data_IF_805187537167
#
_entry.id   IF_805187537167
#
_cell.length_a   1.000
_cell.length_b   1.000
_cell.length_c   1.000
_cell.angle_alpha   90.00
_cell.angle_beta   90.00
_cell.angle_gamma   90.00
#
_symmetry.space_group_name_H-M   'P 1'
#
loop_
_entity.id
_entity.type
_entity.pdbx_description
1 polymer ?
#
# COMPACT_ATOMS: atom_id res chain seq x y z
N UNK A 1 -2.75 3.26 23.46
CA UNK A 1 -2.16 4.57 23.01
C UNK A 1 -3.19 5.65 22.12
N UNK A 2 -3.59 6.68 22.89
CA UNK A 2 -4.84 7.31 22.58
C UNK A 2 -3.56 9.03 21.94
N UNK A 3 -2.97 9.18 22.03
CA UNK A 3 -2.39 10.50 21.36
C UNK A 3 -1.44 10.29 19.84
N UNK A 4 -1.94 9.02 19.71
CA UNK A 4 -1.57 9.11 17.81
C UNK A 4 -2.85 8.79 17.15
N UNK A 5 -3.90 8.69 17.54
CA UNK A 5 -5.55 8.88 17.23
C UNK A 5 -5.89 10.20 16.22
N UNK A 6 -5.52 11.47 16.55
CA UNK A 6 -5.76 12.43 16.14
C UNK A 6 -4.27 13.00 15.05
N UNK A 7 -3.94 12.00 14.37
CA UNK A 7 -2.47 12.43 13.38
C UNK A 7 -2.84 11.77 12.09
N UNK A 8 -3.15 13.12 11.06
CA UNK A 8 -3.57 12.42 9.82
C UNK A 8 -2.71 11.35 9.50
N UNK A 9 -1.84 11.22 9.42
CA UNK A 9 -1.11 10.09 9.10
C UNK A 9 -2.44 8.52 9.74
N UNK A 10 -2.50 8.25 10.80
CA UNK A 10 -3.30 7.73 11.42
C UNK A 10 -4.65 7.47 11.12
N UNK A 11 -5.38 8.11 10.60
CA UNK A 11 -6.71 8.44 9.94
C UNK A 11 -6.64 7.96 8.25
N UNK A 12 -5.49 8.27 7.35
CA UNK A 12 -5.48 7.62 6.57
C UNK A 12 -5.32 6.41 6.52
N UNK A 13 -4.36 6.04 7.24
CA UNK A 13 -4.39 4.29 7.75
C UNK A 13 -5.65 3.53 8.23
N UNK A 14 -5.72 3.87 8.83
CA UNK A 14 -7.37 3.74 9.21
C UNK A 14 -8.33 3.44 7.83
N UNK A 15 -8.14 4.53 6.93
CA UNK A 15 -9.17 4.56 5.90
C UNK A 15 -8.51 3.67 4.76
N UNK A 16 -7.50 3.61 4.44
CA UNK A 16 -7.03 2.51 3.35
C UNK A 16 -7.11 1.11 4.49
N UNK A 17 -7.16 1.19 5.87
CA UNK A 17 -7.52 -0.52 6.33
C UNK A 17 -8.88 -0.85 5.97
N UNK A 18 -9.51 0.10 6.44
CA UNK A 18 -11.57 0.40 6.11
C UNK A 18 -11.73 -0.28 4.28
N UNK A 19 -10.84 0.45 3.07
CA UNK A 19 -10.86 -0.02 1.89
C UNK A 19 -10.28 -1.30 1.80
N UNK A 20 -9.62 -1.75 2.14
CA UNK A 20 -8.71 -2.89 2.00
C UNK A 20 -10.09 -4.07 2.39
N UNK A 21 -10.78 -4.08 3.10
CA UNK A 21 -11.84 -4.91 3.44
C UNK A 21 -13.13 -5.04 2.60
N UNK A 22 -12.93 -3.87 2.00
CA UNK A 22 -14.15 -3.81 0.96
C UNK A 22 -14.16 -4.54 -0.07
N UNK A 23 -15.63 -5.57 0.01
CA UNK A 23 -15.83 -5.91 -1.66
C UNK A 23 -16.63 -4.98 -2.81
N UNK A 24 -15.03 -5.18 -3.41
CA UNK A 24 -15.21 -4.28 -4.91
C UNK A 24 -15.58 -5.95 -5.84
N UNK A 25 -16.46 -5.21 -6.38
CA UNK A 25 -16.76 -5.98 -7.52
C UNK A 25 -15.19 -6.18 -8.30
N UNK A 26 -14.84 -7.32 -9.28
CA UNK A 26 -13.66 -7.77 -9.15
C UNK A 26 -13.52 -7.03 -10.33
N UNK A 27 -12.43 -6.11 -10.53
CA UNK A 27 -11.97 -5.09 -11.86
C UNK A 27 -11.41 -6.15 -12.42
N UNK A 28 -11.27 -6.70 -13.85
CA UNK A 28 -10.46 -7.60 -14.42
C UNK A 28 -9.46 -7.21 -14.32
N UNK A 29 -8.97 -5.85 -14.27
CA UNK A 29 -7.90 -5.41 -15.15
C UNK A 29 -6.99 -5.81 -13.26
N UNK A 30 -7.63 -5.85 -12.31
CA UNK A 30 -6.96 -6.33 -10.99
C UNK A 30 -6.31 -8.14 -11.05
N UNK A 31 -6.90 -8.68 -11.73
CA UNK A 31 -6.63 -10.10 -12.39
C UNK A 31 -4.84 -9.71 -12.79
N UNK A 32 -4.93 -8.98 -13.29
CA UNK A 32 -3.47 -9.06 -13.88
C UNK A 32 -2.59 -9.36 -12.63
N UNK A 33 -2.39 -8.97 -11.33
CA UNK A 33 -1.73 -9.65 -10.32
C UNK A 33 -1.78 -11.19 -9.76
N UNK A 34 -2.80 -12.01 -10.39
CA UNK A 34 -2.42 -13.29 -10.50
C UNK A 34 -1.50 -13.86 -11.42
N UNK A 35 -1.69 -13.50 -12.27
CA UNK A 35 -0.96 -13.62 -13.50
C UNK A 35 0.79 -13.03 -13.24
N UNK A 36 0.67 -12.35 -12.37
CA UNK A 36 2.70 -11.67 -12.42
C UNK A 36 3.18 -12.23 -10.91
N UNK A 37 2.61 -13.01 -9.85
CA UNK A 37 2.86 -13.14 -8.96
C UNK A 37 2.56 -14.44 -8.68
N UNK A 38 3.62 -15.38 -9.14
CA UNK A 38 3.91 -16.43 -8.25
C UNK A 38 2.72 -17.22 -7.22
N UNK A 39 1.67 -17.61 -7.35
CA UNK A 39 1.25 -18.69 -6.42
C UNK A 39 1.25 -19.64 -5.92
N UNK A 40 2.24 -20.15 -6.74
CA UNK A 40 2.87 -21.82 -5.69
C UNK A 40 4.15 -20.73 -4.97
N UNK A 41 4.38 -20.04 -4.86
CA UNK A 41 5.37 -19.95 -3.66
C UNK A 41 4.82 -19.42 -2.36
N UNK A 42 5.70 -19.79 -1.24
CA UNK A 42 4.98 -19.43 -0.30
C UNK A 42 4.74 -17.89 0.17
N UNK A 43 3.36 -18.15 0.73
CA UNK A 43 2.43 -16.75 0.74
C UNK A 43 2.28 -15.75 -0.56
N UNK A 44 2.63 -16.65 -1.31
CA UNK A 44 2.07 -15.76 -3.04
C UNK A 44 0.50 -15.70 -2.98
N UNK A 45 -0.45 -16.83 -2.47
CA UNK A 45 -1.64 -16.34 -2.90
C UNK A 45 -2.00 -15.21 -1.77
N UNK A 46 -1.63 -15.12 -0.60
CA UNK A 46 -2.22 -13.85 0.15
C UNK A 46 -1.54 -12.37 -0.29
N UNK A 47 -0.14 -12.42 -1.15
CA UNK A 47 0.33 -11.75 -1.77
C UNK A 47 -0.46 -10.89 -2.97
N UNK A 48 -1.39 -11.97 -3.63
CA UNK A 48 -2.27 -11.62 -4.80
C UNK A 48 -3.09 -10.97 -4.09
N UNK A 49 -3.51 -11.60 -3.48
CA UNK A 49 -5.23 -10.94 -2.71
C UNK A 49 -4.55 -9.63 -2.02
N UNK A 50 -3.75 -9.22 -1.54
CA UNK A 50 -3.16 -7.79 -1.23
C UNK A 50 -2.73 -7.17 -2.56
N UNK A 51 -2.66 -7.78 -3.60
CA UNK A 51 -2.21 -7.28 -4.77
C UNK A 51 -3.57 -6.69 -5.54
N UNK A 52 -4.91 -7.52 -5.49
CA UNK A 52 -5.95 -7.47 -6.05
C UNK A 52 -6.26 -6.14 -5.30
N UNK A 53 -6.32 -5.68 -3.73
CA UNK A 53 -7.60 -5.29 -3.06
C UNK A 53 -6.79 -4.02 -3.38
N UNK A 54 -5.61 -3.25 -2.93
CA UNK A 54 -4.80 -2.66 -3.36
C UNK A 54 -5.15 -2.14 -4.96
N UNK A 55 -4.92 -2.84 -5.98
CA UNK A 55 -5.31 -2.67 -7.42
C UNK A 55 -7.02 -1.75 -7.57
N UNK A 56 -7.71 -2.41 -6.48
CA UNK A 56 -9.21 -2.03 -6.37
C UNK A 56 -9.18 -0.13 -5.53
N UNK A 57 -8.54 -0.66 -4.58
CA UNK A 57 -7.99 1.34 -4.04
C UNK A 57 -7.67 1.84 -5.01
N UNK A 58 -6.88 2.01 -5.86
CA UNK A 58 -5.89 2.62 -6.62
C UNK A 58 -7.22 2.91 -7.85
N UNK A 59 -7.67 1.54 -8.14
CA UNK A 59 -8.66 2.13 -9.65
C UNK A 59 -9.95 2.68 -9.32
N UNK A 60 -10.34 1.93 -8.02
CA UNK A 60 -12.06 2.41 -7.85
C UNK A 60 -12.16 3.71 -6.98
N UNK A 61 -11.43 3.65 -5.91
CA UNK A 61 -11.60 4.42 -4.85
C UNK A 61 -11.02 6.08 -5.71
N UNK A 62 -11.90 7.17 -5.92
CA UNK A 62 -11.25 7.99 -6.83
C UNK A 62 -10.92 9.01 -5.07
N UNK A 63 -9.69 9.62 -5.80
CA UNK A 63 -9.23 10.54 -5.29
C UNK A 63 -8.35 10.06 -3.15
N UNK A 64 -8.22 8.97 -3.51
CA UNK A 64 -7.72 8.42 -1.97
C UNK A 64 -6.99 9.09 -1.85
N UNK A 65 -5.64 9.55 -2.64
CA UNK A 65 -4.60 10.44 -1.81
C UNK A 65 -5.29 11.29 -0.98
N UNK A 66 -6.24 12.30 -1.75
CA UNK A 66 -6.67 13.51 -1.77
C UNK A 66 -7.95 13.37 -0.06
N UNK A 67 -8.04 12.26 0.15
CA UNK A 67 -8.86 11.94 1.11
C UNK A 67 -7.46 11.88 2.52
N UNK A 68 -6.28 12.21 2.01
CA UNK A 68 -5.50 12.29 3.42
C UNK A 68 -5.32 14.00 3.59
N UNK A 69 -5.64 14.25 4.80
CA UNK A 69 -4.95 15.54 5.33
C UNK A 69 -3.69 16.10 5.10
N UNK A 70 -2.80 15.66 4.55
CA UNK A 70 -1.49 15.69 4.66
C UNK A 70 -1.58 17.35 3.62
N UNK A 71 -0.15 17.96 3.69
CA UNK A 71 -0.09 19.38 3.00
C UNK A 71 0.44 19.27 1.55
N UNK A 72 1.15 17.58 1.46
CA UNK A 72 1.13 17.83 -0.45
C UNK A 72 1.18 16.14 -0.80
N UNK A 73 1.17 16.27 -2.02
CA UNK A 73 0.83 14.83 -2.57
C UNK A 73 1.87 13.84 -2.53
N UNK A 74 3.56 14.53 -2.25
CA UNK A 74 4.34 13.45 -1.82
C UNK A 74 4.35 12.91 -0.43
N UNK A 75 4.07 13.99 0.86
CA UNK A 75 3.82 13.28 1.66
C UNK A 75 2.47 12.04 2.24
N UNK A 76 1.56 12.73 1.09
CA UNK A 76 0.11 11.43 1.37
C UNK A 76 0.57 10.38 0.14
N UNK A 77 1.66 10.00 -0.53
CA UNK A 77 2.55 9.23 -1.31
C UNK A 77 2.97 8.07 -0.45
N UNK A 78 4.08 9.01 0.52
CA UNK A 78 4.83 8.52 1.35
C UNK A 78 3.99 7.48 2.33
N UNK A 79 3.30 8.36 3.29
CA UNK A 79 2.05 7.47 4.34
C UNK A 79 1.66 6.00 3.24
N UNK A 80 1.07 5.89 2.22
CA UNK A 80 0.48 5.45 1.42
C UNK A 80 1.65 4.22 1.39
N UNK A 81 3.11 4.50 1.16
CA UNK A 81 3.91 3.55 0.97
C UNK A 81 4.59 2.98 2.14
N UNK A 82 4.61 3.46 3.38
CA UNK A 82 5.06 3.07 4.72
C UNK A 82 3.68 2.44 4.86
N UNK A 83 2.18 2.24 4.81
CA UNK A 83 1.00 1.32 4.80
C UNK A 83 1.36 0.26 4.10
N UNK A 84 1.50 0.57 3.18
CA UNK A 84 1.59 -0.87 2.05
C UNK A 84 3.04 -1.80 2.26
N UNK A 85 3.81 -1.23 2.69
CA UNK A 85 5.07 -1.90 2.97
C UNK A 85 5.04 -2.87 4.27
N UNK A 86 4.14 -1.88 5.50
CA UNK A 86 4.18 -2.83 6.91
C UNK A 86 3.21 -4.06 6.30
N UNK A 87 2.39 -4.05 4.98
CA UNK A 87 1.77 -5.35 5.10
C UNK A 87 2.42 -6.03 3.91
N UNK A 88 2.89 -5.73 3.22
CA UNK A 88 3.95 -6.78 1.96
C UNK A 88 4.98 -7.16 2.72
N UNK A 89 5.62 -6.53 3.89
CA UNK A 89 7.12 -7.10 4.33
C UNK A 89 6.24 -8.41 5.42
N UNK A 90 4.91 -8.21 6.36
CA UNK A 90 4.72 -9.12 6.70
C UNK A 90 4.33 -10.23 6.07
N UNK A 91 3.74 -10.04 5.07
CA UNK A 91 3.69 -11.29 4.42
C UNK A 91 4.69 -12.00 3.51
N UNK A 92 5.59 -11.51 3.55
CA UNK A 92 6.25 -11.67 1.98
C UNK A 92 8.25 -12.48 3.23
N UNK A 93 7.74 -11.71 4.84
CA UNK A 93 8.82 -12.33 5.50
C UNK A 93 10.29 -12.78 5.33
N UNK A 94 10.50 -11.66 4.31
CA UNK A 94 11.84 -12.09 3.74
C UNK A 94 12.05 -12.62 2.50
N UNK A 95 11.31 -13.02 1.76
CA UNK A 95 11.18 -13.57 0.37
C UNK A 95 11.29 -12.21 -0.71
N UNK A 96 11.76 -12.56 -1.85
CA UNK A 96 11.77 -11.67 -2.61
C UNK A 96 10.41 -11.68 -3.64
N UNK A 97 9.24 -11.91 -3.78
CA UNK A 97 7.84 -12.00 -4.11
C UNK A 97 7.57 -10.82 -4.13
N UNK A 98 7.88 -9.52 -3.26
CA UNK A 98 7.44 -7.93 -3.46
C UNK A 98 7.86 -7.56 -4.62
N UNK A 99 8.93 -7.76 -5.64
CA UNK A 99 9.19 -7.45 -6.93
C UNK A 99 8.18 -7.25 -7.77
N UNK A 100 7.26 -8.06 -8.03
CA UNK A 100 6.49 -8.31 -9.36
C UNK A 100 5.16 -7.83 -8.22
N UNK A 101 4.95 -8.03 -7.35
CA UNK A 101 4.07 -7.15 -6.39
C UNK A 101 4.10 -5.57 -6.62
N UNK A 102 4.99 -5.23 -6.61
CA UNK A 102 5.37 -3.41 -6.54
C UNK A 102 5.27 -2.86 -8.41
N UNK A 103 6.29 -3.76 -8.90
CA UNK A 103 5.92 -3.71 -10.50
C UNK A 103 4.41 -3.41 -10.65
N UNK A 104 3.77 -4.69 -10.48
CA UNK A 104 2.03 -4.56 -11.04
C UNK A 104 1.49 -3.22 -10.56
N UNK A 105 1.45 -2.58 -9.10
CA UNK A 105 1.30 -1.58 -8.30
C UNK A 105 1.33 -0.40 -9.17
N UNK A 106 2.45 -0.56 -9.53
CA UNK A 106 3.31 1.17 -10.53
C UNK A 106 2.59 0.76 -11.57
N UNK A 107 1.97 -0.07 -12.67
CA UNK A 107 1.34 0.06 -13.36
C UNK A 107 0.10 0.61 -13.47
N UNK A 108 -0.53 0.36 -11.84
CA UNK A 108 -2.04 0.73 -11.93
C UNK A 108 -1.78 2.09 -11.42
N UNK A 109 -1.00 2.77 -10.58
CA UNK A 109 -0.81 3.91 -10.39
C UNK A 109 -0.54 4.74 -11.31
N UNK A 110 0.28 4.04 -12.66
CA UNK A 110 0.55 4.71 -13.94
C UNK A 110 -0.46 5.17 -14.11
N UNK A 111 -1.98 4.04 -14.52
CA UNK A 111 -3.07 4.32 -14.84
C UNK A 111 -3.72 5.66 -14.76
N UNK A 112 -3.54 5.85 -13.43
CA UNK A 112 -4.43 6.74 -12.36
C UNK A 112 -3.39 8.21 -11.89
N UNK A 113 -2.58 7.97 -13.63
CA UNK A 113 -1.73 9.42 -12.94
C UNK A 113 -2.23 10.68 -12.80
N UNK A 114 -3.18 10.85 -12.91
CA UNK A 114 -3.97 12.29 -12.58
C UNK A 114 -4.30 12.27 -10.57
N UNK A 115 -4.80 11.38 -9.88
CA UNK A 115 -4.45 10.80 -8.97
C UNK A 115 -3.34 10.43 -8.33
N UNK A 116 -2.54 9.93 -8.92
CA UNK A 116 -1.17 9.38 -8.34
C UNK A 116 -0.22 10.25 -9.11
N UNK A 117 0.05 11.05 -9.38
CA UNK A 117 0.80 12.12 -9.96
C UNK A 117 1.75 11.96 -9.32
N UNK A 118 2.78 11.95 -9.67
CA UNK A 118 4.15 11.53 -9.04
C UNK A 118 4.34 11.01 -7.73
N UNK A 119 3.18 9.80 -7.47
CA UNK A 119 3.23 9.02 -6.42
C UNK A 119 3.96 7.52 -6.81
N UNK A 120 5.55 7.24 -6.34
CA UNK A 120 5.93 5.92 -6.50
C UNK A 120 5.56 4.80 -4.96
N UNK A 121 4.87 4.37 -5.15
CA UNK A 121 4.61 3.08 -3.65
C UNK A 121 6.01 3.08 -3.79
N UNK A 122 6.96 2.80 -3.00
CA UNK A 122 8.02 2.88 -2.56
C UNK A 122 8.15 1.16 -1.95
N UNK A 123 9.29 0.64 -2.14
CA UNK A 123 9.60 -0.59 -1.75
C UNK A 123 11.06 -0.56 -1.18
N UNK A 124 10.95 -0.34 0.69
CA UNK A 124 12.11 -0.19 1.48
C UNK A 124 12.67 -1.05 1.53
N UNK A 125 12.78 -2.32 0.79
CA UNK A 125 13.53 -3.22 0.54
C UNK A 125 15.02 -3.72 1.89
N UNK A 126 14.39 -3.72 3.00
CA UNK A 126 14.27 -4.11 4.40
C UNK A 126 13.72 -4.77 4.94
N UNK A 127 13.72 -5.43 6.10
CA UNK A 127 13.62 -7.12 7.09
C UNK A 127 12.45 -6.09 7.84
N UNK A 128 11.17 -6.82 8.23
CA UNK A 128 10.22 -6.40 9.36
C UNK A 128 10.74 -5.76 10.52
N UNK A 129 12.16 -6.44 11.12
CA UNK A 129 12.40 -5.81 12.45
C UNK A 129 13.01 -4.38 11.69
N UNK A 130 13.98 -4.01 10.86
CA UNK A 130 14.41 -2.93 10.45
C UNK A 130 13.36 -1.96 10.07
N UNK A 131 12.35 -2.37 9.55
CA UNK A 131 11.39 -1.50 9.22
C UNK A 131 10.63 -1.03 10.12
N UNK A 132 10.17 -1.61 11.30
CA UNK A 132 9.04 -1.51 12.16
C UNK A 132 10.00 -0.42 13.25
N UNK A 133 11.04 -0.78 13.58
CA UNK A 133 12.11 0.67 13.66
C UNK A 133 12.02 1.94 13.11
N UNK A 134 12.07 2.30 11.85
CA UNK A 134 12.18 2.85 11.31
C UNK A 134 10.44 3.53 11.14
N UNK A 135 10.41 2.84 10.97
CA UNK A 135 8.20 2.96 10.51
C UNK A 135 7.79 3.86 12.00
N UNK A 136 8.32 3.30 13.17
CA UNK A 136 7.87 3.75 14.50
C UNK A 136 8.12 5.14 14.39
N UNK A 137 9.34 5.35 14.23
CA UNK A 137 10.38 6.66 14.63
C UNK A 137 9.63 7.46 13.32
N UNK A 138 9.09 7.40 11.92
CA UNK A 138 8.74 8.01 11.06
C UNK A 138 7.37 8.44 11.78
N UNK A 139 6.51 7.73 12.28
CA UNK A 139 4.77 7.97 13.07
C UNK A 139 4.71 9.02 13.84
N UNK A 140 5.99 8.72 14.70
CA UNK A 140 6.54 9.61 15.65
C UNK A 140 6.80 11.21 15.44
N UNK A 141 7.36 11.19 13.78
CA UNK A 141 7.74 12.66 13.29
C UNK A 141 6.80 13.33 13.05
N UNK A 142 5.50 12.17 12.55
CA UNK A 142 4.24 12.66 11.52
C UNK A 142 2.90 13.10 12.96
N UNK A 143 4.00 12.77 13.85
CA UNK A 143 3.11 13.12 15.27
C UNK A 143 3.05 14.83 15.97
#
# INVERSE_FOLDING_TARGET
YTLLKDLTLYEFYKLLDNELVKEYGSDVRCDYCKNQIASDQTNGKELIDLCKKCCNIILSVHDILDKCKASDDKKKCQYMSHWLYDKVVSITQGTNLFINFYAVLSMYSGIKKENFKNCTLTNFNVDKEIFNKKHILYEFLES
#
